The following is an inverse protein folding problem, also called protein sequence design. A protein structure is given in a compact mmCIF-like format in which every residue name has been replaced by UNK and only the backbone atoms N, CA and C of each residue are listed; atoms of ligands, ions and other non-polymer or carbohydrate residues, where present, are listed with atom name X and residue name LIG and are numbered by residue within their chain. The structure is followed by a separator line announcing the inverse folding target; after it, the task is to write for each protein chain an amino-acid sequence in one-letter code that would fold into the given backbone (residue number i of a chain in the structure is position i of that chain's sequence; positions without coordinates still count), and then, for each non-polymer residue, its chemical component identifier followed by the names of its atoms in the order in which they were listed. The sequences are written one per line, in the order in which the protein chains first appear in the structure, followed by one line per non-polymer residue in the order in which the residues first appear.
data_IF_817290414899
#
_entry.id   IF_817290414899
#
_cell.length_a   1.000
_cell.length_b   1.000
_cell.length_c   1.000
_cell.angle_alpha   90.00
_cell.angle_beta   90.00
_cell.angle_gamma   90.00
#
_symmetry.space_group_name_H-M   'P 1'
#
loop_
_entity.id
_entity.type
_entity.pdbx_description
1 polymer ?
#
# COMPACT_ATOMS: atom_id res chain seq x y z
N UNK A 1 12.93 -20.18 -27.25
CA UNK A 1 12.10 -20.68 -26.15
C UNK A 1 12.99 -20.66 -24.85
N UNK A 2 13.91 -21.43 -24.33
CA UNK A 2 14.70 -21.38 -23.47
C UNK A 2 15.27 -20.45 -22.66
N UNK A 3 15.69 -19.17 -23.59
CA UNK A 3 16.07 -18.07 -23.16
C UNK A 3 15.00 -17.25 -22.71
N UNK A 4 13.59 -17.11 -22.89
CA UNK A 4 12.55 -16.43 -22.98
C UNK A 4 12.53 -16.66 -21.03
N UNK A 5 12.34 -18.61 -21.06
CA UNK A 5 11.76 -18.70 -19.90
C UNK A 5 13.03 -18.93 -18.94
N UNK A 6 14.14 -18.66 -18.93
CA UNK A 6 15.14 -18.51 -18.14
C UNK A 6 15.19 -16.62 -17.60
N UNK A 7 14.44 -15.43 -18.70
CA UNK A 7 14.82 -14.36 -18.17
C UNK A 7 13.40 -14.33 -17.55
N UNK A 8 12.11 -15.20 -17.61
CA UNK A 8 11.09 -15.17 -16.91
C UNK A 8 11.69 -15.75 -15.15
N UNK A 9 11.84 -16.89 -15.27
CA UNK A 9 12.43 -17.06 -14.23
C UNK A 9 13.18 -16.41 -13.13
N UNK A 10 14.21 -15.79 -13.81
CA UNK A 10 14.64 -14.57 -12.44
C UNK A 10 14.34 -13.52 -12.67
N UNK A 11 13.47 -12.87 -13.61
CA UNK A 11 12.73 -11.75 -13.16
C UNK A 11 11.96 -11.81 -11.97
N UNK A 12 10.88 -13.37 -12.04
CA UNK A 12 10.23 -13.90 -10.57
C UNK A 12 10.67 -13.90 -9.12
N UNK A 13 12.39 -14.68 -9.49
CA UNK A 13 12.73 -14.73 -8.00
C UNK A 13 13.35 -13.75 -7.57
N UNK A 14 13.67 -12.88 -8.82
CA UNK A 14 14.38 -11.30 -7.74
C UNK A 14 13.15 -10.73 -7.26
N UNK A 15 11.89 -10.94 -8.00
CA UNK A 15 10.43 -10.21 -7.28
C UNK A 15 10.21 -10.70 -6.27
N UNK A 16 10.06 -12.38 -6.01
CA UNK A 16 9.70 -12.51 -4.88
C UNK A 16 11.09 -12.23 -3.33
N UNK A 17 11.77 -12.48 -3.82
CA UNK A 17 13.08 -12.09 -2.99
C UNK A 17 12.79 -10.65 -2.82
N UNK A 18 12.83 -9.48 -3.02
CA UNK A 18 12.36 -8.28 -3.33
C UNK A 18 11.13 -7.96 -1.67
N UNK A 19 10.24 -8.88 -2.58
CA UNK A 19 8.71 -8.79 -1.60
C UNK A 19 9.49 -9.41 -0.34
N UNK A 20 10.11 -10.41 -0.12
CA UNK A 20 10.05 -11.03 1.12
C UNK A 20 11.37 -9.76 1.95
N UNK A 21 12.49 -9.29 1.35
CA UNK A 21 13.31 -8.31 2.01
C UNK A 21 12.70 -7.25 2.26
N UNK A 22 11.68 -6.57 1.77
CA UNK A 22 11.20 -5.37 1.94
C UNK A 22 10.18 -5.47 2.77
N UNK A 23 9.07 -6.73 2.66
CA UNK A 23 8.97 -7.24 4.11
C UNK A 23 9.06 -7.13 5.05
N UNK A 24 10.80 -7.98 5.57
CA UNK A 24 11.26 -8.15 6.49
C UNK A 24 11.51 -6.29 7.03
N UNK A 25 12.15 -5.54 6.31
CA UNK A 25 12.46 -4.20 6.87
C UNK A 25 11.48 -3.63 7.33
N UNK A 26 10.47 -3.72 6.64
CA UNK A 26 8.83 -2.94 7.13
C UNK A 26 8.51 -3.41 8.78
N UNK A 27 8.97 -5.34 8.79
CA UNK A 27 8.96 -5.72 10.15
C UNK A 27 9.30 -5.26 11.01
N UNK A 28 10.69 -4.84 10.74
CA UNK A 28 11.79 -4.86 12.23
C UNK A 28 11.73 -3.19 12.35
N UNK A 29 11.72 -2.45 10.84
CA UNK A 29 11.81 -0.81 11.48
C UNK A 29 11.00 0.00 10.42
N UNK A 30 9.55 -0.38 11.00
CA UNK A 30 8.21 -0.01 10.71
C UNK A 30 8.62 1.74 10.57
N UNK A 31 8.59 2.43 11.72
CA UNK A 31 8.74 3.96 11.62
C UNK A 31 9.82 4.62 11.04
N UNK A 32 10.85 3.96 10.66
CA UNK A 32 12.04 4.27 9.64
C UNK A 32 11.94 4.22 8.18
N UNK A 33 11.30 2.88 7.70
CA UNK A 33 10.47 2.88 6.44
C UNK A 33 9.23 4.04 6.36
N UNK A 34 8.35 4.24 7.25
CA UNK A 34 7.45 5.32 7.09
C UNK A 34 7.69 6.39 6.44
N UNK A 35 8.82 6.99 6.99
CA UNK A 35 9.47 7.99 7.46
C UNK A 35 10.41 8.58 6.26
N UNK A 36 10.94 7.30 5.59
CA UNK A 36 11.85 7.45 4.15
C UNK A 36 10.55 7.60 3.38
N UNK A 37 9.41 6.82 3.12
CA UNK A 37 8.80 6.79 2.05
C UNK A 37 7.90 7.98 2.07
N UNK A 38 7.71 9.15 3.44
CA UNK A 38 6.72 10.13 3.41
C UNK A 38 8.18 11.41 2.90
N UNK A 39 9.12 11.04 3.34
CA UNK A 39 10.22 11.77 2.75
C UNK A 39 10.10 11.56 1.18
N UNK A 40 10.29 10.31 0.79
CA UNK A 40 10.09 10.31 -0.80
C UNK A 40 9.30 10.83 -1.76
N UNK A 41 7.63 10.92 -0.69
CA UNK A 41 7.07 11.86 -1.70
C UNK A 41 7.17 13.38 -1.48
N UNK A 42 7.29 13.78 -0.38
CA UNK A 42 7.68 15.01 -0.20
C UNK A 42 8.27 15.55 -1.15
N UNK A 43 10.02 14.77 -1.40
CA UNK A 43 10.69 15.25 -2.49
C UNK A 43 10.35 15.53 -3.75
N UNK A 44 9.43 14.43 -4.25
CA UNK A 44 8.40 14.26 -5.42
C UNK A 44 7.47 15.29 -5.41
N UNK A 45 6.76 15.53 -4.29
CA UNK A 45 5.72 17.26 -4.28
C UNK A 45 6.69 17.72 -4.82
N UNK A 46 7.58 18.09 -4.01
CA UNK A 46 8.24 19.59 -3.98
C UNK A 46 9.30 19.73 -5.15
N UNK A 47 9.52 19.19 -5.96
CA UNK A 47 10.15 18.71 -7.22
C UNK A 47 9.25 19.59 -8.35
N UNK A 48 8.11 18.84 -7.98
CA UNK A 48 7.16 19.28 -9.38
C UNK A 48 6.28 20.12 -9.34
N UNK A 49 6.25 20.47 -7.88
CA UNK A 49 5.87 22.19 -7.22
C UNK A 49 6.76 23.24 -7.99
N UNK A 50 8.10 22.81 -7.87
CA UNK A 50 9.07 23.71 -8.43
C UNK A 50 9.14 24.08 -9.82
N UNK A 51 9.20 22.77 -10.45
CA UNK A 51 9.48 22.77 -11.78
C UNK A 51 7.84 23.76 -12.34
N UNK A 52 6.89 23.33 -11.59
CA UNK A 52 5.57 23.95 -12.90
C UNK A 52 5.99 26.00 -12.28
N UNK A 53 6.04 25.86 -11.47
CA UNK A 53 6.97 27.68 -10.91
C UNK A 53 7.91 28.09 -11.58
N UNK A 54 8.77 27.28 -12.06
CA UNK A 54 10.11 27.41 -12.81
C UNK A 54 9.32 27.83 -14.36
N UNK A 55 8.70 26.61 -14.87
CA UNK A 55 8.06 26.86 -16.36
C UNK A 55 7.19 27.89 -16.14
N UNK A 56 6.74 28.49 -15.14
CA UNK A 56 5.66 29.63 -15.20
C UNK A 56 6.19 31.17 -15.33
N UNK A 57 7.00 31.23 -14.82
CA UNK A 57 8.26 31.80 -14.50
C UNK A 57 8.84 32.40 -16.25
N UNK A 58 9.66 31.06 -16.95
CA UNK A 58 9.78 31.01 -18.33
C UNK A 58 8.51 31.06 -19.39
N UNK A 59 7.23 31.07 -19.03
CA UNK A 59 6.45 31.22 -20.35
C UNK A 59 5.67 32.26 -20.29
N UNK A 60 6.13 32.73 -21.35
CA UNK A 60 5.47 34.29 -21.76
C UNK A 60 4.00 35.01 -21.82
N UNK A 61 3.15 33.47 -22.18
CA UNK A 61 1.94 33.45 -22.57
C UNK A 61 1.10 33.09 -21.39
N UNK A 62 0.57 34.38 -20.63
CA UNK A 62 -0.17 33.98 -19.73
C UNK A 62 -1.99 33.43 -19.91
N UNK A 63 -1.75 32.49 -19.70
CA UNK A 63 -3.31 32.18 -20.00
C UNK A 63 -4.12 31.42 -18.80
N UNK A 64 -4.94 31.82 -18.85
CA UNK A 64 -5.72 31.34 -17.22
C UNK A 64 -5.37 29.95 -17.36
N UNK A 65 -4.82 28.63 -18.02
CA UNK A 65 -4.56 27.54 -17.53
C UNK A 65 -3.32 27.50 -17.11
N UNK A 66 -2.14 28.90 -17.79
CA UNK A 66 -0.78 28.71 -16.81
C UNK A 66 -1.27 29.14 -15.10
N UNK A 67 -2.18 30.26 -15.35
CA UNK A 67 -2.10 30.52 -13.79
C UNK A 67 -2.55 29.58 -12.67
N UNK A 68 -3.48 28.64 -13.75
CA UNK A 68 -3.88 27.49 -12.33
C UNK A 68 -2.78 26.53 -12.20
N UNK A 69 -1.72 26.32 -13.17
CA UNK A 69 -0.98 25.60 -12.90
C UNK A 69 0.08 25.97 -11.86
N UNK A 70 0.08 27.51 -12.06
CA UNK A 70 1.16 28.19 -11.02
C UNK A 70 0.52 27.69 -9.56
N UNK A 71 -1.02 27.98 -9.37
CA UNK A 71 -1.30 28.12 -7.93
C UNK A 71 -1.12 26.68 -7.34
N UNK A 72 -1.55 25.35 -7.98
CA UNK A 72 -1.11 23.77 -8.02
C UNK A 72 0.32 24.25 -7.73
N UNK A 73 1.33 24.38 -8.26
CA UNK A 73 2.42 24.20 -8.37
C UNK A 73 3.25 25.11 -7.19
N UNK A 74 2.55 26.40 -6.24
CA UNK A 74 2.94 26.43 -4.65
C UNK A 74 2.22 25.44 -3.80
N UNK A 75 0.94 25.08 -4.34
CA UNK A 75 0.35 24.41 -3.41
C UNK A 75 1.19 22.86 -3.37
N UNK A 76 1.57 22.35 -4.25
CA UNK A 76 2.43 21.34 -4.27
C UNK A 76 3.98 21.41 -3.77
N UNK A 77 4.50 22.56 -3.82
CA UNK A 77 5.75 23.38 -3.63
C UNK A 77 5.49 23.00 -2.08
N UNK A 78 4.50 24.15 -1.46
CA UNK A 78 4.49 24.00 0.12
C UNK A 78 3.97 22.93 0.82
N UNK A 79 3.11 22.30 0.38
CA UNK A 79 3.33 20.57 0.86
C UNK A 79 4.30 19.76 0.73
N UNK A 80 5.11 19.73 -0.33
CA UNK A 80 6.25 18.82 -0.23
C UNK A 80 7.24 19.28 0.72
N UNK A 81 7.65 20.85 0.77
CA UNK A 81 8.50 21.45 1.65
C UNK A 81 8.19 21.17 3.35
N UNK A 82 6.83 21.51 3.28
CA UNK A 82 6.21 21.24 4.89
C UNK A 82 6.44 19.28 5.06
N UNK A 83 6.50 18.55 4.27
CA UNK A 83 6.40 17.33 4.76
C UNK A 83 8.13 17.10 4.34
N UNK A 84 8.95 18.09 3.94
CA UNK A 84 10.54 17.63 4.20
C UNK A 84 11.01 17.95 5.33
N UNK A 85 10.23 19.13 6.00
CA UNK A 85 10.68 19.28 7.37
C UNK A 85 10.14 18.68 8.47
N UNK A 86 8.82 18.48 8.41
CA UNK A 86 8.24 17.90 9.62
C UNK A 86 7.30 16.26 9.04
N UNK A 87 7.90 14.70 8.66
CA UNK A 87 6.97 14.13 8.54
C UNK A 87 6.41 13.66 8.98
N UNK A 88 6.59 13.49 10.19
CA UNK A 88 6.07 13.03 11.57
C UNK A 88 4.92 13.45 11.72
N UNK A 89 4.50 14.80 11.29
CA UNK A 89 3.19 15.53 10.94
C UNK A 89 2.16 15.23 10.49
N UNK A 90 2.57 14.83 9.35
CA UNK A 90 1.33 14.37 7.84
C UNK A 90 1.59 12.44 8.37
N UNK A 91 2.36 11.96 8.63
CA UNK A 91 1.83 10.63 9.42
C UNK A 91 0.93 10.54 10.57
N UNK A 92 1.18 11.14 11.37
CA UNK A 92 0.26 11.56 12.19
C UNK A 92 -1.09 11.94 11.66
N UNK A 93 -1.52 12.99 10.92
CA UNK A 93 -2.27 13.79 10.67
C UNK A 93 -3.25 12.81 9.74
N UNK A 94 -2.94 11.71 9.03
CA UNK A 94 -3.85 10.73 8.71
C UNK A 94 -4.78 9.69 8.98
N UNK A 95 -3.96 9.51 10.16
CA UNK A 95 -4.67 8.16 11.01
C UNK A 95 -5.55 9.23 12.16
N UNK A 96 -5.59 10.60 12.46
CA UNK A 96 -6.30 10.88 13.09
C UNK A 96 -7.35 11.39 12.57
N UNK A 97 -7.20 11.96 10.81
CA UNK A 97 -8.42 12.66 10.12
C UNK A 97 -9.32 11.40 10.10
N UNK A 98 -8.75 10.18 9.88
CA UNK A 98 -9.86 9.06 9.61
C UNK A 98 -10.36 8.64 10.94
N UNK A 99 -9.62 8.94 11.81
CA UNK A 99 -9.88 8.47 13.39
C UNK A 99 -11.15 9.38 13.71
N UNK A 100 -11.76 10.59 13.30
CA UNK A 100 -12.67 11.32 13.76
C UNK A 100 -13.57 10.65 12.58
N UNK A 101 -13.12 10.85 11.37
CA UNK A 101 -14.38 10.41 10.27
C UNK A 101 -15.20 9.01 11.23
N UNK A 102 -14.19 7.88 11.48
CA UNK A 102 -14.65 6.47 11.89
C UNK A 102 -15.74 6.97 13.50
N UNK A 103 -14.88 8.19 14.31
CA UNK A 103 -15.42 8.51 15.36
C UNK A 103 -17.52 9.04 15.04
N UNK A 104 -17.28 9.84 14.20
CA UNK A 104 -18.45 10.57 13.56
C UNK A 104 -19.60 9.70 13.27
N UNK A 105 -19.02 8.40 12.30
CA UNK A 105 -19.84 7.31 11.75
C UNK A 105 -20.30 7.01 12.87
N UNK A 106 -19.33 5.80 13.62
CA UNK A 106 -19.54 4.98 14.96
C UNK A 106 -20.61 5.60 15.62
N UNK A 107 -20.97 7.36 15.96
CA UNK A 107 -22.18 8.00 16.71
C UNK A 107 -22.89 7.69 16.08
N UNK A 108 -22.90 7.98 14.86
CA UNK A 108 -24.16 7.85 14.18
C UNK A 108 -24.99 7.32 14.17
N UNK A 109 -24.23 5.88 13.47
CA UNK A 109 -24.90 4.36 14.17
C UNK A 109 -25.17 3.84 15.31
N UNK A 110 -24.52 4.56 16.65
CA UNK A 110 -25.17 4.42 18.00
C UNK A 110 -26.46 4.98 17.93
N UNK A 111 -26.62 6.33 17.37
CA UNK A 111 -27.91 6.82 17.36
C UNK A 111 -28.84 6.08 16.50
N UNK A 112 -28.77 5.32 15.62
CA UNK A 112 -29.81 4.70 14.77
C UNK A 112 -30.27 3.70 15.61
N UNK A 113 -28.96 3.35 16.18
CA UNK A 113 -29.55 2.02 17.42
C UNK A 113 -30.73 2.19 18.21
N UNK A 114 -30.60 3.81 19.00
CA UNK A 114 -32.15 3.83 19.61
C UNK A 114 -33.10 4.08 18.92
N UNK A 115 -33.14 4.66 17.61
CA UNK A 115 -34.18 4.62 16.69
C UNK A 115 -34.47 3.52 16.48
N UNK A 116 -34.04 2.30 15.93
CA UNK A 116 -34.29 1.15 15.89
C UNK A 116 -35.00 0.65 17.05
N UNK A 117 -34.37 0.73 18.67
CA UNK A 117 -35.58 0.82 19.72
C UNK A 117 -36.27 1.18 19.81
N UNK A 118 -36.62 2.21 19.68
CA UNK A 118 -38.20 2.85 19.38
C UNK A 118 -39.08 2.22 18.53
N UNK A 119 -38.25 1.89 17.50
CA UNK A 119 -39.70 1.30 16.34
C UNK A 119 -39.65 -0.54 16.93
N UNK A 120 -39.26 -0.95 18.15
CA UNK A 120 -39.68 -2.45 18.27
C UNK A 120 -38.62 -3.47 18.10
N UNK A 121 -37.74 -3.18 17.20
CA UNK A 121 -36.38 -4.14 17.03
C UNK A 121 -36.01 -4.74 17.88
N UNK A 122 -36.03 -5.67 18.27
CA UNK A 122 -35.26 -6.68 19.22
C UNK A 122 -33.96 -6.47 19.35
N UNK A 123 -33.22 -6.49 18.13
CA UNK A 123 -31.96 -6.80 18.19
C UNK A 123 -31.01 -5.71 18.00
N UNK A 124 -31.90 -4.28 18.65
CA UNK A 124 -31.32 -2.76 18.11
C UNK A 124 -29.66 -3.01 19.30
N UNK A 125 -29.57 -3.67 19.93
CA UNK A 125 -28.49 -3.88 20.76
C UNK A 125 -27.38 -4.24 20.16
N UNK A 126 -27.24 -5.13 19.08
CA UNK A 126 -26.19 -5.17 18.33
C UNK A 126 -26.28 -4.06 17.61
N UNK A 127 -26.46 -3.23 17.01
CA UNK A 127 -26.23 -2.23 16.39
C UNK A 127 -25.57 -1.61 16.99
N UNK A 128 -26.04 -1.10 18.21
CA UNK A 128 -25.81 -0.43 19.34
C UNK A 128 -24.45 -0.99 19.47
N UNK A 129 -23.69 -1.88 19.62
CA UNK A 129 -22.53 -2.66 20.03
C UNK A 129 -21.56 -2.37 18.81
N UNK A 130 -21.77 -2.62 17.93
CA UNK A 130 -21.14 -2.31 16.58
C UNK A 130 -20.93 -0.53 16.70
N UNK A 131 -22.02 0.25 16.81
CA UNK A 131 -21.50 1.65 16.78
C UNK A 131 -20.36 1.85 17.74
N UNK A 132 -20.76 1.50 19.11
CA UNK A 132 -19.76 1.62 20.19
C UNK A 132 -18.65 0.84 19.94
N UNK A 133 -18.11 -0.24 19.49
CA UNK A 133 -16.89 -0.73 18.73
C UNK A 133 -16.20 0.07 17.91
N UNK A 134 -16.90 0.50 17.01
CA UNK A 134 -16.66 1.48 15.50
C UNK A 134 -15.96 3.09 16.72
N UNK A 135 -16.50 3.61 17.27
CA UNK A 135 -16.00 5.12 18.07
C UNK A 135 -14.91 4.38 18.79
N UNK A 136 -14.53 3.66 19.24
CA UNK A 136 -13.61 3.09 20.15
C UNK A 136 -12.08 2.68 19.46
N UNK A 137 -12.50 1.96 18.12
CA UNK A 137 -11.56 1.93 16.97
C UNK A 137 -10.97 3.00 16.48
N UNK A 138 -12.00 3.94 16.34
CA UNK A 138 -11.33 5.66 16.25
C UNK A 138 -10.47 6.10 17.01
N UNK A 139 -11.78 5.72 18.37
CA UNK A 139 -10.88 7.18 19.00
C UNK A 139 -8.95 6.18 19.62
N UNK A 140 -8.94 5.21 19.24
CA UNK A 140 -7.40 4.26 19.30
C UNK A 140 -6.71 5.10 17.87
N UNK A 141 -7.11 5.15 17.22
CA UNK A 141 -6.53 6.11 15.97
C UNK A 141 -6.36 7.79 16.56
N UNK A 142 -7.23 8.29 17.00
CA UNK A 142 -6.83 9.36 17.73
C UNK A 142 -5.88 9.55 18.57
N UNK A 143 -6.07 8.61 19.90
CA UNK A 143 -5.09 8.34 20.77
C UNK A 143 -3.52 8.15 21.00
N UNK A 144 -3.51 7.58 19.88
CA UNK A 144 -1.95 6.89 19.32
C UNK A 144 -1.64 6.52 18.02
N UNK A 145 -2.01 7.52 17.02
CA UNK A 145 -1.48 7.46 15.62
C UNK A 145 -0.61 6.77 15.09
N UNK A 146 0.79 7.09 15.85
CA UNK A 146 2.39 6.92 15.72
C UNK A 146 2.03 4.83 15.80
N UNK A 147 1.25 4.98 17.19
CA UNK A 147 1.51 2.79 16.78
C UNK A 147 0.36 2.36 16.09
N UNK A 148 -0.41 3.17 15.57
CA UNK A 148 -1.60 2.38 14.68
C UNK A 148 -0.64 2.19 13.58
N UNK A 149 0.01 3.48 12.84
CA UNK A 149 0.57 3.26 11.54
C UNK A 149 1.62 2.06 12.01
N UNK A 150 2.42 2.48 12.78
CA UNK A 150 3.41 1.31 12.82
C UNK A 150 2.99 -0.28 13.08
N UNK A 151 2.00 -0.20 13.88
CA UNK A 151 0.95 -1.77 13.59
C UNK A 151 0.68 -2.05 12.11
N UNK A 152 -0.33 -0.89 11.23
CA UNK A 152 -0.38 -1.78 10.31
C UNK A 152 0.80 -1.59 9.02
N UNK A 153 1.86 -1.20 9.01
CA UNK A 153 2.81 -1.58 8.37
C UNK A 153 3.53 -2.61 8.58
N UNK A 154 3.64 -3.14 10.20
CA UNK A 154 4.57 -4.52 10.20
C UNK A 154 3.19 -5.33 9.28
N UNK A 155 2.02 -5.42 9.73
CA UNK A 155 1.11 -6.16 8.84
C UNK A 155 1.14 -6.34 7.56
N UNK A 156 1.53 -5.44 6.96
CA UNK A 156 2.16 -5.47 5.42
C UNK A 156 2.87 -5.96 5.72
N UNK A 157 3.66 -5.66 5.95
CA UNK A 157 5.61 -6.55 5.85
C UNK A 157 5.47 -8.18 6.16
N UNK A 158 4.53 -8.34 6.75
CA UNK A 158 4.15 -9.95 7.21
C UNK A 158 3.74 -10.54 6.06
N UNK A 159 2.57 -9.70 5.29
CA UNK A 159 1.84 -10.37 4.13
C UNK A 159 2.59 -10.02 2.96
N UNK A 160 3.41 -9.32 2.84
CA UNK A 160 4.97 -9.10 1.95
C UNK A 160 5.69 -10.01 2.14
N UNK A 161 5.80 -10.77 3.19
CA UNK A 161 6.90 -12.13 3.86
C UNK A 161 5.80 -13.58 3.23
N UNK A 162 4.78 -13.24 3.54
CA UNK A 162 3.66 -14.37 2.96
C UNK A 162 3.96 -14.19 1.59
N UNK A 163 3.52 -13.49 0.89
CA UNK A 163 3.36 -13.43 -0.55
C UNK A 163 5.00 -14.01 -1.11
N UNK A 164 5.81 -13.62 -0.75
CA UNK A 164 7.34 -13.50 -1.62
C UNK A 164 7.69 -15.35 -1.41
N UNK A 165 7.22 -16.17 -0.11
CA UNK A 165 7.18 -16.93 0.38
C UNK A 165 6.77 -17.89 -0.93
N UNK A 166 5.23 -17.34 -0.72
CA UNK A 166 4.39 -18.32 -1.51
C UNK A 166 4.81 -18.48 -2.91
N UNK A 167 5.04 -17.08 -3.64
CA UNK A 167 5.89 -17.31 -5.00
C UNK A 167 6.87 -18.16 -5.16
N UNK A 168 8.08 -17.87 -4.18
CA UNK A 168 9.24 -19.22 -4.49
C UNK A 168 8.64 -20.27 -4.24
N UNK A 169 7.92 -20.75 -3.72
CA UNK A 169 7.05 -22.47 -3.59
C UNK A 169 6.24 -22.58 -4.55
N UNK A 170 5.48 -21.44 -5.29
CA UNK A 170 4.87 -21.62 -6.33
C UNK A 170 5.51 -21.83 -7.85
N UNK A 171 7.04 -20.88 -8.03
CA UNK A 171 7.76 -21.38 -8.86
C UNK A 171 8.65 -22.46 -8.96
N UNK A 172 8.99 -23.08 -7.22
CA UNK A 172 9.48 -24.49 -7.44
C UNK A 172 8.76 -25.62 -7.82
N UNK A 173 7.62 -25.54 -7.86
CA UNK A 173 6.29 -26.76 -8.26
C UNK A 173 6.59 -26.94 -9.93
N UNK A 174 5.93 -25.34 -10.34
CA UNK A 174 6.08 -25.33 -12.17
C UNK A 174 7.20 -25.85 -12.68
N UNK A 175 8.61 -25.43 -11.69
CA UNK A 175 9.79 -25.89 -12.89
C UNK A 175 9.72 -27.21 -12.46
N UNK A 176 9.50 -27.80 -11.17
CA UNK A 176 9.45 -29.45 -11.12
C UNK A 176 8.86 -30.38 -12.11
N UNK A 177 7.56 -29.71 -12.11
CA UNK A 177 6.61 -30.18 -13.31
C UNK A 177 6.62 -30.22 -14.88
N UNK A 178 7.52 -28.98 -14.80
CA UNK A 178 7.70 -28.94 -16.41
C UNK A 178 9.34 -29.61 -16.70
N UNK A 179 9.86 -29.93 -15.69
CA UNK A 179 11.44 -30.57 -15.72
C UNK A 179 10.69 -32.30 -16.26
N UNK A 180 10.08 -32.34 -15.27
CA UNK A 180 9.45 -33.77 -15.55
C UNK A 180 8.71 -34.11 -16.83
N UNK A 181 7.55 -33.32 -17.14
CA UNK A 181 7.45 -33.29 -18.62
C UNK A 181 8.20 -32.94 -19.81
N UNK A 182 9.40 -32.65 -19.78
CA UNK A 182 10.79 -32.73 -21.05
C UNK A 182 11.18 -34.02 -20.71
N UNK A 183 11.30 -34.70 -19.58
CA UNK A 183 11.89 -36.08 -19.64
C UNK A 183 10.96 -36.82 -20.46
N UNK A 184 9.54 -36.85 -20.25
CA UNK A 184 8.65 -37.67 -20.64
C UNK A 184 9.10 -37.70 -22.41
N UNK A 185 9.15 -36.46 -22.79
CA UNK A 185 9.06 -36.15 -24.12
C UNK A 185 10.35 -36.83 -24.94
N UNK A 186 12.08 -36.58 -23.90
CA UNK A 186 12.75 -37.13 -24.20
C UNK A 186 12.93 -38.62 -24.49
N UNK A 187 12.69 -39.26 -23.50
CA UNK A 187 12.13 -40.59 -23.26
C UNK A 187 11.22 -41.47 -24.56
N UNK A 188 10.02 -40.64 -24.85
CA UNK A 188 9.21 -41.06 -25.71
C UNK A 188 9.91 -40.99 -27.30
N UNK A 189 10.85 -40.10 -27.48
CA UNK A 189 11.93 -39.70 -28.80
C UNK A 189 12.99 -41.16 -28.65
N UNK A 190 13.78 -41.21 -28.07
CA UNK A 190 14.66 -42.44 -27.49
C UNK A 190 13.76 -43.90 -28.06
N UNK A 191 12.80 -44.06 -27.65
CA UNK A 191 11.85 -45.11 -27.54
C UNK A 191 11.45 -45.15 -28.97
N UNK A 192 11.22 -44.55 -29.96
CA UNK A 192 10.83 -44.46 -31.51
C UNK A 192 11.93 -44.63 -32.32
N UNK A 193 13.31 -44.46 -32.18
CA UNK A 193 14.59 -44.49 -32.69
C UNK A 193 14.90 -45.76 -32.37
N UNK A 194 14.79 -46.64 -31.23
CA UNK A 194 15.48 -48.30 -31.25
C UNK A 194 14.64 -48.83 -32.19
N UNK A 195 13.26 -48.68 -32.51
CA UNK A 195 12.28 -49.57 -33.25
C UNK A 195 12.14 -49.44 -34.60
N UNK A 196 13.40 -48.29 -35.86
CA UNK A 196 13.29 -48.59 -36.86
C UNK A 196 14.63 -49.23 -37.19
#
# INVERSE_FOLDING_TARGET
MADFLKGLKANYTISALLCVILGLVLLIWPGTTTQIVCMLLGIVLFTYGAIQIVLYLFNRERTIVSQGMLVLGIIFAVIGGWILLKPEMIIMAVPVIVGVLIVIHGLHNAAQAFALKNDGYDRWWVAFLLGALTVILGGILIYNPFKVVNTVVRLIGIFLIYDGLSDVWILSRIFKVKRNAEKIIDASYVDVEEDD
#
